data_IF_577605456131
#
_entry.id   IF_577605456131
#
_cell.length_a   1.000
_cell.length_b   1.000
_cell.length_c   1.000
_cell.angle_alpha   90.00
_cell.angle_beta   90.00
_cell.angle_gamma   90.00
#
_symmetry.space_group_name_H-M   'P 1'
#
loop_
_entity.id
_entity.type
_entity.pdbx_description
1 polymer ?
#
# COMPACT_ATOMS: atom_id res chain seq x y z
N UNK A 1 -48.79 -32.53 -3.20
CA UNK A 1 -47.13 -31.45 -2.81
C UNK A 1 -47.14 -30.36 -3.64
N UNK A 2 -47.53 -29.02 -3.36
CA UNK A 2 -47.00 -27.93 -4.14
C UNK A 2 -45.81 -27.87 -3.58
N UNK A 3 -44.90 -28.52 -4.67
CA UNK A 3 -43.38 -28.15 -4.73
C UNK A 3 -42.79 -26.65 -4.98
N UNK A 4 -42.64 -26.43 -3.68
CA UNK A 4 -42.11 -25.35 -2.99
C UNK A 4 -40.48 -25.42 -4.16
N UNK A 5 -40.26 -24.02 -4.55
CA UNK A 5 -39.20 -23.79 -6.09
C UNK A 5 -37.73 -24.05 -4.93
N UNK A 6 -36.87 -24.87 -4.89
CA UNK A 6 -35.66 -24.29 -4.12
C UNK A 6 -34.10 -24.31 -4.78
N UNK A 7 -34.59 -23.36 -5.86
CA UNK A 7 -33.06 -22.82 -7.19
C UNK A 7 -32.99 -21.66 -7.12
N UNK A 8 -33.68 -21.23 -5.90
CA UNK A 8 -33.26 -19.82 -6.01
C UNK A 8 -31.57 -19.52 -5.21
N UNK A 9 -31.19 -19.88 -4.23
CA UNK A 9 -30.03 -19.78 -4.00
C UNK A 9 -28.94 -20.08 -5.36
N UNK A 10 -28.88 -21.12 -5.74
CA UNK A 10 -28.13 -21.77 -6.52
C UNK A 10 -28.30 -20.56 -8.21
N UNK A 11 -29.57 -19.59 -8.39
CA UNK A 11 -29.81 -19.01 -9.16
C UNK A 11 -28.74 -17.61 -9.15
N UNK A 12 -29.09 -17.67 -7.82
CA UNK A 12 -28.33 -16.09 -7.24
C UNK A 12 -27.07 -16.09 -7.07
N UNK A 13 -26.62 -17.13 -6.44
CA UNK A 13 -24.48 -17.23 -6.91
C UNK A 13 -24.06 -16.76 -7.98
N UNK A 14 -24.41 -18.20 -8.92
CA UNK A 14 -24.01 -19.02 -10.21
C UNK A 14 -24.74 -18.56 -11.90
N UNK A 15 -25.85 -17.97 -11.41
CA UNK A 15 -25.89 -17.43 -12.78
C UNK A 15 -25.97 -16.24 -12.96
N UNK A 16 -26.07 -15.71 -14.20
CA UNK A 16 -26.67 -14.21 -15.06
C UNK A 16 -27.95 -13.89 -14.57
N UNK A 17 -27.61 -12.30 -13.96
CA UNK A 17 -28.68 -11.35 -13.58
C UNK A 17 -30.12 -11.42 -14.51
N UNK A 18 -30.17 -11.73 -15.74
CA UNK A 18 -30.94 -11.79 -16.88
C UNK A 18 -31.94 -13.07 -16.39
N UNK A 19 -31.07 -14.31 -16.08
CA UNK A 19 -31.99 -15.24 -16.14
C UNK A 19 -32.22 -15.61 -14.67
N UNK A 20 -32.31 -14.94 -13.33
CA UNK A 20 -32.38 -14.74 -12.44
C UNK A 20 -33.98 -14.28 -12.50
N UNK A 21 -33.66 -12.75 -13.26
CA UNK A 21 -35.07 -11.89 -13.41
C UNK A 21 -36.38 -12.80 -14.52
N UNK A 22 -36.24 -13.33 -15.31
CA UNK A 22 -36.62 -14.12 -15.95
C UNK A 22 -37.86 -15.58 -15.08
N UNK A 23 -36.66 -15.86 -14.24
CA UNK A 23 -36.99 -17.06 -13.30
C UNK A 23 -38.11 -16.19 -12.20
N UNK A 24 -37.35 -15.12 -11.21
CA UNK A 24 -38.35 -14.32 -11.08
C UNK A 24 -39.98 -13.91 -11.29
N UNK A 25 -40.22 -13.68 -12.78
CA UNK A 25 -40.98 -13.53 -12.94
C UNK A 25 -42.22 -14.77 -13.61
N UNK A 26 -41.92 -16.00 -13.01
CA UNK A 26 -42.03 -17.10 -13.67
C UNK A 26 -42.43 -17.71 -12.22
N UNK A 27 -41.83 -17.89 -11.12
CA UNK A 27 -41.96 -18.29 -9.93
C UNK A 27 -42.16 -17.52 -8.50
N UNK A 28 -43.48 -17.30 -7.88
CA UNK A 28 -44.02 -16.76 -6.94
C UNK A 28 -43.27 -17.25 -5.94
N UNK A 29 -42.48 -18.46 -5.35
CA UNK A 29 -41.75 -18.49 -3.85
C UNK A 29 -40.11 -18.04 -4.34
N UNK A 30 -39.54 -17.82 -5.20
CA UNK A 30 -38.79 -17.10 -5.72
C UNK A 30 -38.70 -16.04 -5.48
N UNK A 31 -39.90 -15.45 -6.01
CA UNK A 31 -40.22 -13.72 -5.70
C UNK A 31 -40.41 -13.55 -4.63
N UNK A 32 -40.61 -14.01 -3.18
CA UNK A 32 -40.93 -13.62 -2.40
C UNK A 32 -39.63 -13.74 -1.50
N UNK A 33 -38.71 -15.12 -1.82
CA UNK A 33 -37.03 -15.01 -1.07
C UNK A 33 -36.21 -13.84 -1.69
N UNK A 34 -36.09 -13.30 -2.86
CA UNK A 34 -35.82 -11.93 -3.29
C UNK A 34 -36.31 -10.81 -3.04
N UNK A 35 -37.44 -10.49 -2.42
CA UNK A 35 -37.84 -9.53 -1.70
C UNK A 35 -37.83 -9.42 0.24
N UNK A 36 -37.23 -11.08 0.52
CA UNK A 36 -36.41 -10.81 1.73
C UNK A 36 -35.53 -10.80 1.45
N UNK A 37 -34.10 -11.18 0.44
CA UNK A 37 -32.63 -10.65 0.31
C UNK A 37 -32.46 -8.93 0.28
N UNK A 38 -33.66 -8.12 -0.51
CA UNK A 38 -33.67 -7.21 -0.96
C UNK A 38 -33.79 -6.30 0.56
N UNK A 39 -34.60 -6.69 1.79
CA UNK A 39 -34.89 -5.62 2.63
C UNK A 39 -33.46 -6.44 3.62
N UNK A 40 -32.78 -7.52 3.40
CA UNK A 40 -31.62 -7.38 4.23
C UNK A 40 -30.48 -6.70 3.70
N UNK A 41 -30.13 -6.53 2.29
CA UNK A 41 -29.73 -5.73 1.83
C UNK A 41 -29.72 -4.71 1.67
N UNK A 42 -30.74 -4.09 2.17
CA UNK A 42 -30.71 -2.50 2.71
C UNK A 42 -30.53 -2.49 4.17
N UNK A 43 -30.75 -3.59 4.99
CA UNK A 43 -30.53 -3.36 6.42
C UNK A 43 -28.62 -3.44 6.58
N UNK A 44 -28.14 -4.43 5.40
CA UNK A 44 -26.91 -4.47 5.38
C UNK A 44 -25.88 -2.94 4.84
N UNK A 45 -26.99 -2.44 3.80
CA UNK A 45 -26.48 -0.99 3.45
C UNK A 45 -26.60 0.11 4.30
N UNK A 46 -27.60 0.17 5.52
CA UNK A 46 -27.37 1.26 6.64
C UNK A 46 -25.99 0.88 7.19
N UNK A 47 -25.58 -0.26 7.87
CA UNK A 47 -24.53 -0.63 8.30
C UNK A 47 -23.07 -0.11 7.95
N UNK A 48 -23.34 -0.78 6.63
CA UNK A 48 -22.11 -0.28 5.89
C UNK A 48 -20.89 1.12 5.62
N UNK A 49 -21.75 1.96 6.04
CA UNK A 49 -21.42 3.27 6.61
C UNK A 49 -20.21 3.14 8.28
N UNK A 50 -21.00 2.69 8.51
CA UNK A 50 -20.11 2.11 10.24
C UNK A 50 -19.11 1.79 9.74
N UNK A 51 -18.77 0.73 8.92
CA UNK A 51 -17.33 -0.04 9.01
C UNK A 51 -16.65 0.43 7.73
N UNK A 52 -17.34 1.62 6.78
CA UNK A 52 -16.60 2.40 5.78
C UNK A 52 -15.78 3.26 6.77
N UNK A 53 -16.43 3.96 8.07
CA UNK A 53 -15.43 4.86 8.56
C UNK A 53 -14.88 4.50 9.32
N UNK A 54 -14.55 2.65 9.52
CA UNK A 54 -13.43 2.27 10.37
C UNK A 54 -12.39 1.42 9.87
N UNK A 55 -12.65 1.82 8.23
CA UNK A 55 -11.30 1.46 7.32
C UNK A 55 -10.29 2.07 7.19
N UNK A 56 -10.68 3.86 7.13
CA UNK A 56 -9.96 4.84 6.39
C UNK A 56 -7.94 4.78 7.32
N UNK A 57 -8.14 3.90 8.21
CA UNK A 57 -7.03 3.60 8.66
C UNK A 57 -5.45 2.77 8.09
N UNK A 58 -5.92 2.38 7.11
CA UNK A 58 -4.98 1.56 6.43
C UNK A 58 -4.25 2.38 5.48
N UNK A 59 -4.77 3.31 4.45
CA UNK A 59 -3.98 3.95 4.05
C UNK A 59 -2.62 4.76 4.69
N UNK A 60 -2.55 5.75 5.72
CA UNK A 60 -1.99 6.26 6.58
C UNK A 60 -1.07 5.64 6.57
N UNK A 61 -0.74 4.38 7.00
CA UNK A 61 0.41 2.89 7.28
C UNK A 61 1.16 2.99 6.21
N UNK A 62 1.06 2.53 4.93
CA UNK A 62 1.27 2.80 3.43
C UNK A 62 2.28 3.57 3.42
N UNK A 63 1.79 5.33 3.18
CA UNK A 63 2.17 6.90 3.15
C UNK A 63 3.43 6.70 4.11
N UNK A 64 3.37 6.42 5.70
CA UNK A 64 4.33 6.13 6.35
C UNK A 64 5.45 5.43 6.43
N UNK A 65 5.41 4.08 5.83
CA UNK A 65 6.26 3.08 5.23
C UNK A 65 7.10 4.12 4.47
N UNK A 66 6.27 4.53 3.50
CA UNK A 66 7.30 5.09 1.88
C UNK A 66 8.47 6.09 2.24
N UNK A 67 7.60 7.08 3.19
CA UNK A 67 8.41 8.33 3.65
C UNK A 67 9.52 8.04 4.36
N UNK A 68 9.53 6.55 5.37
CA UNK A 68 10.65 6.48 6.78
C UNK A 68 11.81 5.53 5.37
N UNK A 69 11.33 4.82 4.22
CA UNK A 69 12.33 4.13 2.83
C UNK A 69 12.96 5.42 2.57
N UNK A 70 12.36 6.54 1.73
CA UNK A 70 13.72 7.78 1.33
C UNK A 70 13.91 8.45 2.41
N UNK A 71 13.48 8.46 3.47
CA UNK A 71 14.59 9.42 4.65
C UNK A 71 15.93 8.45 4.73
N UNK A 72 15.64 6.80 4.65
CA UNK A 72 16.63 6.11 4.47
C UNK A 72 17.35 6.02 3.31
N UNK A 73 16.95 5.90 2.34
CA UNK A 73 18.04 5.80 1.24
C UNK A 73 18.57 7.10 1.23
N UNK A 74 17.83 8.15 1.40
CA UNK A 74 18.96 9.69 1.15
C UNK A 74 19.93 10.00 2.13
N UNK A 75 19.90 9.07 3.52
CA UNK A 75 21.00 9.68 4.14
C UNK A 75 21.94 8.37 4.11
N UNK A 76 21.90 7.11 3.47
CA UNK A 76 22.88 5.98 3.07
C UNK A 76 23.64 6.50 2.40
N UNK A 77 23.05 7.02 1.43
CA UNK A 77 23.93 7.63 0.52
C UNK A 77 24.90 8.98 0.59
N UNK A 78 24.47 10.02 1.46
CA UNK A 78 25.30 10.89 2.27
C UNK A 78 26.55 10.16 3.37
N UNK A 79 26.15 8.98 4.11
CA UNK A 79 26.39 8.57 4.32
C UNK A 79 28.36 7.48 3.73
N UNK A 80 27.73 7.00 2.74
CA UNK A 80 28.44 6.27 1.55
C UNK A 80 29.80 7.67 0.71
N UNK A 81 28.85 8.90 0.28
CA UNK A 81 29.65 9.63 -0.17
C UNK A 81 31.06 10.89 0.67
N UNK A 82 30.29 10.16 1.82
CA UNK A 82 31.53 11.08 3.28
C UNK A 82 31.77 10.47 3.69
N UNK A 83 31.54 8.58 3.12
CA UNK A 83 32.55 8.28 4.53
C UNK A 83 34.10 8.12 5.02
N UNK A 84 34.93 8.82 4.32
CA UNK A 84 36.31 8.38 4.34
C UNK A 84 36.41 10.29 5.12
N UNK A 85 35.88 10.96 4.66
CA UNK A 85 36.00 12.25 5.78
C UNK A 85 35.81 11.78 6.35
N UNK A 86 34.80 11.87 7.30
CA UNK A 86 33.91 10.88 8.14
C UNK A 86 34.80 10.58 9.36
N UNK A 87 35.77 9.22 8.82
CA UNK A 87 36.30 8.38 9.35
C UNK A 87 37.49 9.15 9.97
N UNK A 88 37.96 10.03 8.75
CA UNK A 88 39.33 11.24 9.01
C UNK A 88 39.29 11.94 10.28
N UNK A 89 37.61 12.57 10.33
CA UNK A 89 37.43 13.58 11.42
C UNK A 89 37.28 12.42 12.57
N UNK A 90 36.80 11.19 12.42
CA UNK A 90 37.29 10.43 13.65
C UNK A 90 37.93 9.93 13.97
N UNK A 91 38.83 9.63 13.48
CA UNK A 91 40.38 8.91 13.61
C UNK A 91 41.55 10.12 13.64
N UNK A 92 41.36 11.11 12.93
CA UNK A 92 42.41 12.17 13.21
C UNK A 92 41.97 13.45 13.74
N UNK A 93 40.77 13.78 14.10
CA UNK A 93 40.23 15.12 14.41
C UNK A 93 39.85 15.93 13.35
N UNK A 94 40.09 16.11 12.26
CA UNK A 94 40.06 16.73 11.12
C UNK A 94 40.16 15.74 9.80
N UNK A 95 39.95 16.25 8.37
CA UNK A 95 39.73 15.69 7.04
C UNK A 95 41.38 15.50 6.82
N UNK A 96 42.23 14.49 5.99
CA UNK A 96 43.20 14.98 5.84
C UNK A 96 43.11 15.50 4.56
N UNK A 97 44.52 16.24 4.40
CA UNK A 97 44.68 17.14 3.11
C UNK A 97 45.50 16.64 2.32
N UNK A 98 45.62 16.06 0.83
CA UNK A 98 46.56 15.79 -0.03
C UNK A 98 48.45 15.57 0.77
N UNK A 99 48.60 17.04 0.91
CA UNK A 99 49.88 16.89 1.75
C UNK A 99 50.15 16.25 3.02
N UNK A 100 49.24 15.58 3.78
CA UNK A 100 48.95 14.71 4.94
C UNK A 100 48.89 13.48 4.48
N UNK A 101 48.46 13.25 3.19
CA UNK A 101 48.52 11.21 2.75
C UNK A 101 49.66 11.65 1.73
N UNK A 102 50.97 12.44 2.05
CA UNK A 102 52.28 12.36 1.51
C UNK A 102 52.10 13.12 0.01
N UNK A 103 51.52 12.74 -0.92
CA UNK A 103 51.01 13.44 -2.03
C UNK A 103 52.27 14.58 -2.39
N UNK A 104 53.11 14.75 -3.25
CA UNK A 104 53.82 15.97 -3.96
C UNK A 104 52.60 17.13 -4.19
N UNK A 105 52.56 18.27 -3.37
CA UNK A 105 51.57 19.09 -3.71
C UNK A 105 52.49 21.02 -4.43
N UNK A 106 51.98 21.43 -4.96
CA UNK A 106 52.31 22.54 -5.20
C UNK A 106 52.04 24.10 -3.69
N UNK A 107 52.60 24.92 -4.10
CA UNK A 107 52.26 25.87 -3.02
C UNK A 107 50.72 26.50 -2.75
N UNK A 108 50.25 26.05 -4.03
CA UNK A 108 48.77 26.44 -3.62
C UNK A 108 47.78 24.82 -3.05
N UNK A 109 48.70 23.90 -2.58
CA UNK A 109 47.91 22.91 -2.19
C UNK A 109 47.31 21.67 -2.93
N UNK A 110 47.39 22.49 -4.12
CA UNK A 110 47.30 20.69 -5.40
C UNK A 110 47.84 20.69 -5.76
N UNK A 111 47.48 18.94 -6.22
CA UNK A 111 48.52 17.75 -6.34
C UNK A 111 49.57 18.40 -7.49
N UNK A 112 50.78 18.30 -7.26
CA UNK A 112 51.91 18.89 -8.27
C UNK A 112 52.16 17.58 -9.26
N UNK A 113 51.61 17.38 -10.55
CA UNK A 113 52.48 16.83 -11.24
C UNK A 113 53.82 17.21 -12.44
N UNK A 114 54.51 17.02 -11.74
CA UNK A 114 55.70 16.82 -12.75
C UNK A 114 55.58 15.80 -14.10
#
# INVERSE_FOLDING_TARGET
MNDKCSKYEGLFIFSDDETLKKHLLECEDCRREQEKMDKVSGLIDEVKFHYYSKSKKKPILKIACVLMFLIFSTVTITVMENYDDMLDTLRYGDTLSAEDLGFPVDSYGLIAVD
#
